data_IF_360866425583
#
_entry.id   IF_360866425583
#
_cell.length_a   1.000
_cell.length_b   1.000
_cell.length_c   1.000
_cell.angle_alpha   90.00
_cell.angle_beta   90.00
_cell.angle_gamma   90.00
#
_symmetry.space_group_name_H-M   'P 1'
#
loop_
_entity.id
_entity.type
_entity.pdbx_description
1 polymer ?
#
# COMPACT_ATOMS: atom_id res chain seq x y z
N UNK A 1 -32.23 83.99 -18.15
CA UNK A 1 -33.77 84.07 -17.21
C UNK A 1 -34.08 83.15 -16.35
N UNK A 2 -33.81 83.19 -14.99
CA UNK A 2 -34.35 82.97 -13.76
C UNK A 2 -34.94 81.29 -13.71
N UNK A 3 -34.63 80.54 -13.02
CA UNK A 3 -34.91 79.70 -11.59
C UNK A 3 -36.22 78.36 -12.11
N UNK A 4 -35.82 77.55 -11.94
CA UNK A 4 -37.33 76.44 -11.35
C UNK A 4 -36.47 75.48 -10.45
N UNK A 5 -36.63 76.38 -8.70
CA UNK A 5 -36.39 75.68 -7.87
C UNK A 5 -36.98 74.38 -7.47
N UNK A 6 -36.70 73.25 -6.76
CA UNK A 6 -37.58 71.90 -6.10
C UNK A 6 -36.55 71.38 -5.60
N UNK A 7 -36.63 71.97 -4.24
CA UNK A 7 -35.93 70.75 -3.07
C UNK A 7 -38.02 70.39 -2.75
N UNK A 8 -37.42 69.07 -3.01
CA UNK A 8 -37.72 67.89 -1.45
C UNK A 8 -36.97 67.12 -1.62
N UNK A 9 -36.26 66.43 -0.66
CA UNK A 9 -36.47 66.45 0.38
C UNK A 9 -35.78 65.14 0.91
N UNK A 10 -35.45 65.09 1.89
CA UNK A 10 -34.12 64.30 3.13
C UNK A 10 -35.05 63.17 3.15
N UNK A 11 -36.29 62.29 2.18
CA UNK A 11 -36.57 61.13 2.25
C UNK A 11 -36.02 60.12 1.23
N UNK A 12 -35.09 60.46 0.32
CA UNK A 12 -34.51 59.39 -0.23
C UNK A 12 -32.87 59.35 0.34
N UNK A 13 -32.29 60.15 1.17
CA UNK A 13 -31.13 59.91 2.14
C UNK A 13 -31.55 58.52 3.40
N UNK A 14 -32.73 59.04 3.71
CA UNK A 14 -33.64 58.74 5.11
C UNK A 14 -33.69 56.67 4.38
N UNK A 15 -34.15 56.29 3.04
CA UNK A 15 -34.90 55.14 2.54
C UNK A 15 -33.57 54.34 2.03
N UNK A 16 -32.17 55.01 2.00
CA UNK A 16 -30.89 54.48 1.61
C UNK A 16 -30.09 53.46 2.44
N UNK A 17 -30.18 54.55 4.06
CA UNK A 17 -29.93 54.59 4.96
C UNK A 17 -30.58 53.23 5.82
N UNK A 18 -32.04 52.64 5.95
CA UNK A 18 -32.71 51.88 6.14
C UNK A 18 -32.37 50.69 5.82
N UNK A 19 -32.07 50.68 4.29
CA UNK A 19 -32.39 49.22 3.10
C UNK A 19 -30.55 49.38 3.44
N UNK A 20 -29.68 49.93 4.24
CA UNK A 20 -27.98 49.29 3.98
C UNK A 20 -28.11 48.78 5.39
N UNK A 21 -28.90 48.95 6.62
CA UNK A 21 -29.12 48.42 7.91
C UNK A 21 -29.64 47.20 7.92
N UNK A 22 -30.62 46.69 6.83
CA UNK A 22 -31.21 45.90 6.82
C UNK A 22 -30.46 44.49 6.04
N UNK A 23 -30.04 45.29 5.42
CA UNK A 23 -28.73 44.53 4.59
C UNK A 23 -27.54 43.96 5.33
N UNK A 24 -26.69 44.78 6.03
CA UNK A 24 -26.21 44.38 7.11
C UNK A 24 -26.54 43.34 8.27
N UNK A 25 -27.86 43.92 8.59
CA UNK A 25 -28.24 42.67 9.42
C UNK A 25 -28.45 41.51 9.04
N UNK A 26 -28.76 40.97 7.72
CA UNK A 26 -29.24 39.55 6.98
C UNK A 26 -27.70 39.42 6.58
N UNK A 27 -27.08 39.78 6.05
CA UNK A 27 -25.45 39.28 6.27
C UNK A 27 -25.06 39.12 8.00
N UNK A 28 -24.88 39.51 8.87
CA UNK A 28 -24.97 39.09 10.35
C UNK A 28 -25.31 37.53 10.90
N UNK A 29 -26.99 37.47 10.04
CA UNK A 29 -27.14 36.54 10.37
C UNK A 29 -27.32 35.23 9.45
N UNK A 30 -26.77 35.41 8.44
CA UNK A 30 -26.76 33.94 7.77
C UNK A 30 -25.10 34.08 7.62
N UNK A 31 -24.15 34.77 8.29
CA UNK A 31 -22.74 34.78 8.71
C UNK A 31 -22.71 33.66 9.85
N UNK A 32 -23.85 33.85 11.14
CA UNK A 32 -23.87 33.26 11.97
C UNK A 32 -24.74 31.93 11.77
N UNK A 33 -25.23 31.69 10.96
CA UNK A 33 -26.00 30.37 10.38
C UNK A 33 -24.83 29.36 10.04
N UNK A 34 -23.64 29.72 9.24
CA UNK A 34 -22.67 29.56 8.56
C UNK A 34 -21.63 28.82 9.84
N UNK A 35 -21.39 29.66 10.82
CA UNK A 35 -20.49 29.00 11.79
C UNK A 35 -20.92 28.06 12.68
N UNK A 36 -22.25 28.17 12.93
CA UNK A 36 -23.23 26.70 14.29
C UNK A 36 -22.42 25.51 13.21
N UNK A 37 -21.66 24.88 13.74
CA UNK A 37 -20.78 23.11 13.25
C UNK A 37 -22.92 22.85 13.75
N UNK A 38 -23.22 22.16 12.85
CA UNK A 38 -23.89 21.03 13.16
C UNK A 38 -23.80 19.66 13.32
N UNK A 39 -23.10 19.74 14.44
CA UNK A 39 -22.61 18.42 14.78
C UNK A 39 -22.88 17.22 14.07
N UNK A 40 -22.58 16.72 13.67
CA UNK A 40 -22.46 15.31 12.95
C UNK A 40 -23.14 14.77 13.60
N UNK A 41 -24.26 14.00 13.51
CA UNK A 41 -24.94 13.14 13.98
C UNK A 41 -24.29 11.80 14.35
N UNK A 42 -23.38 11.29 15.81
CA UNK A 42 -22.70 10.53 15.89
C UNK A 42 -23.33 9.55 15.99
N UNK A 43 -22.91 8.54 15.34
CA UNK A 43 -23.31 6.91 14.85
C UNK A 43 -21.98 6.42 15.43
N UNK A 44 -22.48 6.06 16.54
CA UNK A 44 -21.36 5.10 17.26
C UNK A 44 -21.76 3.56 16.82
N UNK A 45 -20.84 3.14 15.72
CA UNK A 45 -20.24 1.93 15.08
C UNK A 45 -19.63 1.22 16.48
N UNK A 46 -20.80 0.25 16.54
CA UNK A 46 -20.29 -0.92 17.60
C UNK A 46 -19.70 -1.87 16.99
N UNK A 47 -18.18 -2.01 16.89
CA UNK A 47 -17.53 -2.41 16.30
C UNK A 47 -17.19 -3.85 16.86
N UNK A 48 -17.96 -5.07 17.15
CA UNK A 48 -17.87 -6.22 17.81
C UNK A 48 -16.47 -6.75 17.02
N UNK A 49 -15.41 -6.74 17.42
CA UNK A 49 -14.09 -7.57 16.89
C UNK A 49 -14.85 -8.91 16.38
N UNK A 50 -14.76 -9.21 15.49
CA UNK A 50 -14.70 -10.70 15.01
C UNK A 50 -13.98 -11.45 15.71
N UNK A 51 -14.85 -12.81 16.53
CA UNK A 51 -14.11 -13.73 17.09
C UNK A 51 -12.43 -14.18 16.53
N UNK A 52 -11.88 -14.42 16.89
CA UNK A 52 -10.09 -14.66 16.35
C UNK A 52 -10.73 -15.91 16.01
N UNK A 53 -10.37 -16.49 14.77
CA UNK A 53 -10.72 -17.53 13.52
C UNK A 53 -10.02 -18.74 14.53
N UNK A 54 -10.52 -19.99 14.92
CA UNK A 54 -10.12 -21.02 15.70
C UNK A 54 -9.84 -21.98 14.62
N UNK A 55 -8.78 -22.51 14.02
CA UNK A 55 -8.59 -23.14 13.31
C UNK A 55 -8.27 -24.59 13.57
N UNK A 56 -8.91 -25.61 13.37
CA UNK A 56 -8.52 -27.27 13.53
C UNK A 56 -6.90 -27.64 13.23
N UNK A 57 -6.40 -28.49 13.94
CA UNK A 57 -5.51 -28.92 13.82
C UNK A 57 -5.24 -29.49 12.21
N UNK A 58 -6.48 -30.01 11.82
CA UNK A 58 -6.30 -30.34 10.42
C UNK A 58 -6.04 -29.20 9.24
N UNK A 59 -6.38 -27.97 9.53
CA UNK A 59 -6.53 -26.81 8.97
C UNK A 59 -5.06 -26.06 9.15
N UNK A 60 -4.63 -26.52 10.33
CA UNK A 60 -3.08 -26.03 10.80
C UNK A 60 -2.43 -26.64 9.53
N UNK A 61 -2.19 -28.29 9.78
CA UNK A 61 -1.59 -28.60 8.73
C UNK A 61 -1.29 -28.86 7.54
N UNK A 62 -2.73 -28.98 7.00
CA UNK A 62 -3.02 -28.34 5.41
C UNK A 62 -2.64 -27.12 5.27
N UNK A 63 -2.73 -26.00 6.27
CA UNK A 63 -2.17 -24.82 5.71
C UNK A 63 -0.19 -24.94 6.28
N UNK A 64 0.19 -25.01 6.87
CA UNK A 64 1.45 -25.41 6.93
C UNK A 64 2.21 -26.18 5.75
N UNK A 65 2.04 -27.28 5.73
CA UNK A 65 2.02 -27.86 3.90
C UNK A 65 2.09 -27.19 2.71
N UNK A 66 0.70 -26.48 2.31
CA UNK A 66 0.51 -25.73 1.77
C UNK A 66 1.96 -24.65 1.31
N UNK A 67 2.09 -23.77 2.25
CA UNK A 67 2.60 -22.56 2.72
C UNK A 67 4.03 -22.96 1.93
N UNK A 68 4.61 -24.49 2.91
CA UNK A 68 6.04 -24.69 2.48
C UNK A 68 6.17 -25.46 0.89
N UNK A 69 5.61 -25.92 1.06
CA UNK A 69 5.32 -26.19 -0.45
C UNK A 69 5.32 -25.47 -1.48
N UNK A 70 5.18 -24.75 -1.07
CA UNK A 70 4.45 -23.24 -2.32
C UNK A 70 5.92 -22.18 -1.47
N UNK A 71 6.69 -22.34 -1.08
CA UNK A 71 7.63 -21.60 -0.76
C UNK A 71 9.20 -22.11 -1.04
N UNK A 72 9.31 -23.62 -1.06
CA UNK A 72 10.28 -24.39 -1.61
C UNK A 72 10.27 -23.93 -3.28
N UNK A 73 9.15 -24.21 -4.09
CA UNK A 73 8.26 -24.60 -5.42
C UNK A 73 9.25 -22.69 -5.58
N UNK A 74 8.12 -21.60 -5.06
CA UNK A 74 8.60 -20.24 -5.40
C UNK A 74 10.49 -19.98 -5.53
N UNK A 75 11.31 -20.60 -4.21
CA UNK A 75 12.58 -19.72 -3.53
C UNK A 75 13.45 -20.92 -5.19
N UNK A 76 13.07 -21.78 -5.10
CA UNK A 76 13.74 -22.50 -6.29
C UNK A 76 13.50 -22.07 -7.72
N UNK A 77 12.34 -21.87 -8.03
CA UNK A 77 12.28 -21.19 -9.34
C UNK A 77 12.73 -19.79 -9.80
N UNK A 78 12.53 -18.81 -8.51
CA UNK A 78 13.27 -17.79 -8.38
C UNK A 78 15.18 -17.65 -8.54
N UNK A 79 15.11 -18.77 -7.79
CA UNK A 79 17.08 -18.95 -7.99
C UNK A 79 17.50 -19.49 -9.47
N UNK A 80 16.06 -20.32 -9.69
CA UNK A 80 16.68 -20.93 -11.39
C UNK A 80 16.82 -19.25 -12.40
N UNK A 81 15.67 -18.89 -12.24
CA UNK A 81 15.96 -17.38 -13.20
C UNK A 81 17.30 -16.87 -12.94
N UNK A 82 17.46 -16.29 -11.74
CA UNK A 82 18.50 -15.57 -11.53
C UNK A 82 19.53 -16.32 -12.12
N UNK A 83 20.02 -17.69 -11.64
CA UNK A 83 20.88 -18.26 -12.32
C UNK A 83 21.17 -17.97 -14.06
N UNK A 84 20.04 -18.25 -14.54
CA UNK A 84 19.81 -18.50 -15.96
C UNK A 84 20.27 -16.88 -16.83
N UNK A 85 19.90 -16.31 -15.98
CA UNK A 85 20.37 -14.79 -16.36
C UNK A 85 21.60 -14.65 -15.98
N UNK A 86 22.36 -15.38 -14.83
CA UNK A 86 23.64 -14.80 -14.48
C UNK A 86 24.50 -15.58 -15.69
N UNK A 87 24.20 -16.87 -16.06
CA UNK A 87 24.42 -17.51 -17.38
C UNK A 87 24.83 -16.75 -18.18
N UNK A 88 23.94 -16.40 -19.13
CA UNK A 88 23.66 -15.17 -20.39
C UNK A 88 24.36 -14.26 -19.68
N UNK A 89 24.51 -13.48 -19.21
CA UNK A 89 25.05 -12.26 -18.69
C UNK A 89 26.35 -12.59 -18.78
N UNK A 90 27.20 -14.09 -18.50
CA UNK A 90 28.46 -14.32 -18.61
C UNK A 90 29.11 -14.74 -19.96
N UNK A 91 28.07 -14.87 -20.91
CA UNK A 91 28.49 -15.45 -22.14
C UNK A 91 28.18 -14.04 -23.13
N UNK A 92 27.43 -13.07 -22.99
CA UNK A 92 26.80 -11.83 -23.78
C UNK A 92 27.25 -10.78 -23.62
N UNK A 93 27.46 -10.72 -22.10
CA UNK A 93 27.98 -9.36 -21.51
C UNK A 93 26.62 -9.01 -20.62
N UNK A 94 27.17 -8.30 -19.81
CA UNK A 94 25.64 -7.52 -18.56
C UNK A 94 24.58 -6.79 -19.14
N UNK A 95 25.48 -6.13 -20.28
CA UNK A 95 24.24 -4.89 -21.48
C UNK A 95 23.73 -5.67 -22.26
N UNK A 96 23.98 -7.00 -23.13
CA UNK A 96 23.37 -7.37 -23.75
C UNK A 96 21.57 -7.00 -23.92
N UNK A 97 21.38 -6.86 -24.64
CA UNK A 97 19.93 -7.04 -25.09
C UNK A 97 19.57 -8.68 -24.70
N UNK A 98 20.03 -9.99 -24.99
CA UNK A 98 19.92 -11.42 -23.94
C UNK A 98 19.87 -10.71 -22.99
N UNK A 99 20.34 -10.26 -21.99
CA UNK A 99 20.61 -10.03 -20.32
C UNK A 99 19.73 -8.84 -19.97
N UNK A 100 19.19 -8.16 -20.78
CA UNK A 100 18.01 -7.37 -20.30
C UNK A 100 16.89 -8.00 -20.33
N UNK A 101 16.77 -9.07 -21.38
CA UNK A 101 15.28 -9.53 -21.63
C UNK A 101 15.32 -10.75 -20.49
N UNK A 102 16.65 -11.34 -20.23
CA UNK A 102 16.73 -12.12 -19.47
C UNK A 102 16.36 -11.50 -17.58
N UNK A 103 16.65 -10.90 -17.53
CA UNK A 103 16.52 -9.70 -16.49
C UNK A 103 14.92 -9.43 -16.51
N UNK A 104 14.37 -9.17 -17.56
CA UNK A 104 12.99 -9.20 -17.50
C UNK A 104 11.99 -10.32 -17.03
N UNK A 105 12.67 -11.03 -17.61
CA UNK A 105 12.00 -12.62 -16.71
C UNK A 105 12.33 -12.73 -15.71
N UNK A 106 13.11 -12.81 -15.11
CA UNK A 106 13.64 -12.61 -13.81
C UNK A 106 12.84 -12.15 -12.87
N UNK A 107 12.72 -10.81 -13.03
CA UNK A 107 11.49 -10.09 -12.54
C UNK A 107 10.53 -10.36 -12.61
N UNK A 108 9.66 -10.43 -13.56
CA UNK A 108 8.22 -11.24 -14.21
C UNK A 108 7.91 -12.29 -13.07
N UNK A 109 9.09 -13.30 -13.54
CA UNK A 109 8.57 -14.63 -12.22
C UNK A 109 9.17 -14.36 -10.64
N UNK A 110 10.28 -13.41 -10.45
CA UNK A 110 9.94 -12.98 -8.78
C UNK A 110 8.56 -12.35 -8.66
N UNK A 111 7.81 -11.56 -9.29
CA UNK A 111 6.96 -11.02 -9.34
C UNK A 111 5.55 -12.04 -8.82
N UNK A 112 5.38 -12.99 -10.01
CA UNK A 112 4.41 -14.21 -9.88
C UNK A 112 4.34 -14.67 -9.06
N UNK A 113 5.95 -15.12 -8.70
CA UNK A 113 5.79 -16.43 -7.28
C UNK A 113 5.66 -15.64 -5.70
N UNK A 114 5.80 -14.16 -6.00
CA UNK A 114 5.27 -13.38 -4.63
C UNK A 114 3.98 -13.23 -4.73
N UNK A 115 3.42 -13.68 -6.10
CA UNK A 115 1.54 -13.44 -6.03
C UNK A 115 1.24 -14.85 -5.81
N UNK A 116 1.97 -15.45 -5.80
CA UNK A 116 1.40 -17.15 -5.72
C UNK A 116 1.64 -17.49 -4.60
N UNK A 117 2.82 -17.59 -4.02
CA UNK A 117 3.25 -17.70 -2.46
C UNK A 117 1.95 -16.63 -1.56
N UNK A 118 1.59 -15.63 -1.39
CA UNK A 118 0.73 -14.58 -0.94
C UNK A 118 -0.62 -15.83 -0.95
N UNK A 119 -1.17 -16.26 -1.93
CA UNK A 119 -2.05 -17.01 -1.63
C UNK A 119 -1.77 -18.63 -1.24
N UNK A 120 -0.92 -18.86 -0.71
CA UNK A 120 -0.91 -20.10 0.01
C UNK A 120 -0.36 -20.02 1.37
N UNK A 121 -0.13 -18.76 1.74
CA UNK A 121 -0.16 -18.05 2.80
C UNK A 121 -1.09 -18.08 3.69
N UNK A 122 -1.93 -18.87 4.51
CA UNK A 122 -3.05 -19.05 5.09
C UNK A 122 -3.08 -18.62 6.14
N UNK A 123 -3.69 -17.76 7.03
CA UNK A 123 -3.58 -16.99 8.32
C UNK A 123 -3.78 -18.89 9.29
N UNK A 124 -4.10 -19.60 9.09
CA UNK A 124 -3.81 -20.97 9.66
C UNK A 124 -2.67 -21.25 9.57
N UNK A 125 -1.64 -20.83 8.89
CA UNK A 125 -0.15 -21.42 9.00
C UNK A 125 0.65 -21.14 9.98
N UNK A 126 0.94 -21.96 10.89
CA UNK A 126 1.61 -21.71 11.98
C UNK A 126 2.54 -20.35 11.75
N UNK A 127 2.65 -19.63 12.88
CA UNK A 127 3.17 -17.93 12.93
C UNK A 127 4.44 -18.22 12.76
N UNK A 128 5.43 -19.59 13.07
CA UNK A 128 6.87 -19.53 13.25
C UNK A 128 7.08 -20.18 11.62
N UNK A 129 6.09 -20.36 10.65
CA UNK A 129 6.36 -20.74 9.54
C UNK A 129 6.05 -19.23 8.61
N UNK A 130 4.78 -18.59 9.22
CA UNK A 130 4.51 -17.95 8.28
C UNK A 130 5.38 -16.51 8.16
N UNK A 131 5.86 -15.70 9.35
CA UNK A 131 6.63 -14.85 9.52
C UNK A 131 7.71 -14.92 8.85
N UNK A 132 8.73 -16.11 9.24
CA UNK A 132 9.76 -15.76 8.34
C UNK A 132 9.66 -15.90 6.59
N UNK A 133 8.48 -16.69 5.92
CA UNK A 133 8.15 -16.63 4.77
C UNK A 133 7.51 -15.15 4.11
N UNK A 134 6.84 -14.81 5.16
CA UNK A 134 6.57 -13.21 4.99
C UNK A 134 7.40 -12.08 4.76
N UNK A 135 8.94 -12.63 5.64
CA UNK A 135 10.23 -12.00 6.16
C UNK A 135 11.20 -12.17 4.57
N UNK A 136 10.96 -13.16 4.50
CA UNK A 136 11.54 -13.95 2.78
C UNK A 136 11.05 -12.85 1.60
N UNK A 137 9.80 -13.18 1.27
CA UNK A 137 9.40 -12.22 0.35
C UNK A 137 9.66 -10.82 0.18
N UNK A 138 9.34 -10.11 1.20
CA UNK A 138 9.93 -9.00 1.77
C UNK A 138 11.47 -8.79 1.52
N UNK A 139 12.07 -9.49 1.64
CA UNK A 139 13.86 -9.62 1.11
C UNK A 139 14.03 -9.69 -0.35
N UNK A 140 13.06 -10.30 -0.91
CA UNK A 140 12.68 -10.24 -2.51
C UNK A 140 12.59 -9.01 -3.26
N UNK A 141 11.43 -8.23 -2.19
CA UNK A 141 10.80 -7.18 -3.07
C UNK A 141 12.21 -6.31 -2.56
N UNK A 142 12.47 -5.90 -1.69
CA UNK A 142 13.83 -4.62 -1.56
C UNK A 142 14.75 -5.47 -1.99
N UNK A 143 15.13 -6.29 -2.27
CA UNK A 143 16.43 -7.14 -3.68
C UNK A 143 15.76 -6.25 -5.08
N UNK A 144 14.69 -6.22 -5.11
CA UNK A 144 14.40 -5.95 -6.80
C UNK A 144 14.38 -4.06 -6.42
N UNK A 145 13.88 -3.80 -5.46
CA UNK A 145 13.65 -2.06 -5.51
C UNK A 145 14.96 -1.72 -5.22
N UNK A 146 16.42 -2.00 -4.65
CA UNK A 146 17.57 -1.89 -5.00
C UNK A 146 17.97 -2.10 -6.41
N UNK A 147 17.72 -2.69 -6.75
CA UNK A 147 18.12 -2.98 -8.29
C UNK A 147 17.67 -1.61 -9.52
N UNK A 148 16.19 -1.54 -8.92
CA UNK A 148 15.76 -0.80 -9.20
C UNK A 148 16.17 0.73 -9.24
N UNK A 149 16.55 1.15 -8.30
CA UNK A 149 16.62 2.46 -8.12
C UNK A 149 18.36 2.47 -7.92
N UNK A 150 18.97 1.64 -8.76
CA UNK A 150 20.63 1.53 -8.36
C UNK A 150 21.14 1.36 -7.48
N UNK A 151 20.34 1.01 -5.85
CA UNK A 151 21.08 0.74 -4.84
C UNK A 151 21.58 -0.30 -4.60
N UNK A 152 22.89 -0.56 -4.94
CA UNK A 152 23.42 -2.05 -4.76
C UNK A 152 23.33 -3.09 -3.40
N UNK A 153 24.04 -1.74 -2.52
CA UNK A 153 24.46 -2.18 -0.96
C UNK A 153 22.96 -2.24 -0.44
N UNK A 154 21.93 -1.78 -0.59
CA UNK A 154 20.64 -2.21 -0.14
C UNK A 154 20.00 -3.51 -0.88
N UNK A 155 20.79 -3.46 -2.16
CA UNK A 155 20.05 -4.95 -3.16
C UNK A 155 20.61 -6.02 -2.13
N UNK A 156 22.10 -6.03 -2.02
CA UNK A 156 23.25 -6.97 -1.63
C UNK A 156 22.66 -7.54 -0.37
N UNK A 157 22.01 -5.88 1.17
CA UNK A 157 21.83 -6.18 2.16
C UNK A 157 20.47 -7.10 2.00
N UNK A 158 19.77 -7.27 1.35
CA UNK A 158 18.52 -7.68 0.97
C UNK A 158 18.24 -9.33 0.89
N UNK A 159 19.56 -9.53 -0.12
CA UNK A 159 19.70 -10.65 -0.35
C UNK A 159 20.09 -11.33 0.60
N UNK A 160 21.29 -11.18 1.55
CA UNK A 160 21.60 -11.82 2.30
C UNK A 160 20.51 -12.03 3.50
N UNK A 161 19.79 -10.48 3.80
CA UNK A 161 18.63 -10.98 4.74
C UNK A 161 17.72 -12.49 4.12
N UNK A 162 17.63 -12.30 2.99
CA UNK A 162 16.56 -13.26 2.18
C UNK A 162 17.87 -14.80 2.35
N UNK A 163 18.66 -15.20 2.26
CA UNK A 163 19.19 -16.05 2.26
C UNK A 163 19.58 -16.86 3.80
N UNK A 164 19.62 -15.86 4.74
CA UNK A 164 19.74 -16.04 6.24
C UNK A 164 18.49 -16.74 6.88
N UNK A 165 17.11 -16.51 5.97
CA UNK A 165 15.88 -16.83 6.60
C UNK A 165 15.32 -18.60 5.53
N UNK A 166 16.40 -18.88 4.70
CA UNK A 166 16.57 -19.94 3.71
C UNK A 166 16.24 -21.29 4.90
N UNK A 167 17.62 -21.17 5.62
CA UNK A 167 17.74 -22.43 6.53
C UNK A 167 16.65 -22.83 7.75
N UNK A 168 15.92 -21.32 8.50
CA UNK A 168 14.91 -21.11 9.50
C UNK A 168 13.92 -21.83 8.62
N UNK A 169 13.53 -21.36 7.56
CA UNK A 169 12.44 -21.52 6.98
C UNK A 169 12.22 -23.57 6.51
N UNK A 170 13.43 -24.11 5.83
CA UNK A 170 13.61 -25.40 5.75
C UNK A 170 13.65 -26.43 6.83
N UNK A 171 14.00 -25.48 8.11
CA UNK A 171 14.37 -26.38 9.07
C UNK A 171 12.85 -26.42 9.99
N UNK A 172 11.94 -25.50 9.94
CA UNK A 172 10.01 -25.57 9.72
C UNK A 172 9.66 -26.49 9.00
N UNK A 173 9.73 -26.03 7.74
CA UNK A 173 9.28 -26.90 6.73
C UNK A 173 10.20 -28.69 6.49
N UNK A 174 10.41 -28.88 7.24
CA UNK A 174 11.14 -30.21 7.38
C UNK A 174 11.57 -30.70 5.48
N UNK A 175 12.44 -29.25 4.96
CA UNK A 175 12.93 -29.32 4.14
C UNK A 175 14.51 -29.48 4.28
N UNK A 176 15.81 -30.71 3.65
CA UNK A 176 16.75 -30.81 3.80
C UNK A 176 17.49 -30.99 2.34
#
# INVERSE_FOLDING_TARGET
MTTGFRRPHRAEVGVAATALVLAAAALVITGLALVRPIAPVQHAVNVVEPRPATYSSTEIAAAKNATCSAWDQAARTITSAGKQRASIAATTGRSSPETDEARTVEKRTTATQMTFLRTQLSPATPSDIRKPVSDWMASQIDAMHGVNVRDWDASNAAITRGNDLVDVIDAKCGLS
#
